data_IF_311234434493
#
_entry.id   IF_311234434493
#
_cell.length_a   1.000
_cell.length_b   1.000
_cell.length_c   1.000
_cell.angle_alpha   90.00
_cell.angle_beta   90.00
_cell.angle_gamma   90.00
#
_symmetry.space_group_name_H-M   'P 1'
#
loop_
_entity.id
_entity.type
_entity.pdbx_description
1 polymer ?
#
# COMPACT_ATOMS: atom_id res chain seq x y z
N UNK A 1 55.75 -3.12 0.56
CA UNK A 1 55.86 -1.53 -0.17
C UNK A 1 55.35 -0.68 1.41
N UNK A 2 56.12 0.71 0.96
CA UNK A 2 55.39 1.48 2.38
C UNK A 2 54.64 2.32 1.56
N UNK A 3 53.42 2.63 2.33
CA UNK A 3 52.43 3.72 2.21
C UNK A 3 53.07 4.93 2.97
N UNK A 4 52.46 6.00 1.85
CA UNK A 4 53.11 7.77 2.05
C UNK A 4 51.71 7.83 3.07
N UNK A 5 51.84 8.74 3.85
CA UNK A 5 51.21 9.22 4.81
C UNK A 5 49.55 9.58 4.26
N UNK A 6 49.72 10.21 3.08
CA UNK A 6 48.68 10.47 2.00
C UNK A 6 47.87 9.71 1.73
N UNK A 7 48.68 8.52 1.35
CA UNK A 7 47.77 7.23 0.88
C UNK A 7 46.87 6.64 2.50
N UNK A 8 47.60 6.44 3.30
CA UNK A 8 47.23 6.27 4.48
C UNK A 8 46.00 7.34 4.77
N UNK A 9 45.93 8.36 5.10
CA UNK A 9 45.11 9.25 4.87
C UNK A 9 43.25 9.31 3.83
N UNK A 10 43.90 8.64 2.87
CA UNK A 10 43.32 8.33 1.66
C UNK A 10 41.87 7.04 2.39
N UNK A 11 43.07 5.89 2.51
CA UNK A 11 42.78 5.04 2.97
C UNK A 11 41.45 4.89 4.09
N UNK A 12 42.35 5.24 5.02
CA UNK A 12 41.13 5.93 6.09
C UNK A 12 39.57 6.34 5.73
N UNK A 13 39.97 7.56 4.92
CA UNK A 13 38.24 8.21 4.82
C UNK A 13 38.04 7.06 3.36
N UNK A 14 37.82 6.27 2.80
CA UNK A 14 37.58 5.21 2.36
C UNK A 14 36.75 4.22 3.36
N UNK A 15 37.89 4.16 4.24
CA UNK A 15 36.88 2.89 5.59
C UNK A 15 35.86 3.32 6.01
N UNK A 16 35.76 4.87 6.22
CA UNK A 16 34.97 5.21 7.24
C UNK A 16 33.11 5.96 6.51
N UNK A 17 33.54 5.79 4.78
CA UNK A 17 32.19 5.62 3.78
C UNK A 17 31.55 4.62 3.81
N UNK A 18 32.77 3.37 3.95
CA UNK A 18 32.05 2.23 3.67
C UNK A 18 31.33 1.88 4.83
N UNK A 19 31.52 2.03 6.11
CA UNK A 19 31.63 1.74 7.45
C UNK A 19 29.80 2.42 7.53
N UNK A 20 29.76 3.54 6.83
CA UNK A 20 28.46 4.66 6.62
C UNK A 20 27.71 3.81 5.71
N UNK A 21 28.18 2.75 4.91
CA UNK A 21 27.33 1.66 3.68
C UNK A 21 27.19 2.40 2.33
N UNK A 22 28.04 3.46 1.88
CA UNK A 22 28.56 4.05 0.74
C UNK A 22 28.76 3.14 0.13
N UNK A 23 28.13 2.39 -0.67
CA UNK A 23 28.80 2.01 -2.66
C UNK A 23 30.02 2.21 -3.33
N UNK A 24 30.90 1.56 -3.71
CA UNK A 24 32.25 1.81 -4.04
C UNK A 24 32.55 3.20 -5.48
N UNK A 25 30.83 2.86 -6.41
CA UNK A 25 30.74 3.90 -7.34
C UNK A 25 30.69 5.60 -6.34
N UNK A 26 29.58 5.55 -5.30
CA UNK A 26 29.58 6.72 -4.59
C UNK A 26 30.56 6.90 -3.69
N UNK A 27 31.39 6.07 -2.86
CA UNK A 27 32.57 6.61 -2.47
C UNK A 27 33.53 7.44 -3.36
N UNK A 28 33.83 6.84 -4.80
CA UNK A 28 34.00 7.36 -6.10
C UNK A 28 34.13 9.06 -6.12
N UNK A 29 32.46 9.23 -6.34
CA UNK A 29 31.93 10.14 -6.36
C UNK A 29 31.96 11.05 -5.23
N UNK A 30 31.92 11.06 -4.34
CA UNK A 30 32.15 11.77 -3.03
C UNK A 30 33.71 12.30 -3.10
N UNK A 31 34.39 11.17 -3.21
CA UNK A 31 36.06 11.47 -3.47
C UNK A 31 36.37 12.54 -4.26
N UNK A 32 35.99 13.20 -5.56
CA UNK A 32 36.16 13.89 -6.26
C UNK A 32 35.57 14.90 -6.61
N UNK A 33 34.83 15.23 -5.18
CA UNK A 33 34.11 16.50 -5.12
C UNK A 33 34.84 16.64 -3.56
N UNK A 34 35.73 16.26 -3.08
CA UNK A 34 36.27 16.56 -1.96
C UNK A 34 36.41 18.00 -1.47
N UNK A 35 36.66 18.94 -2.14
CA UNK A 35 37.02 20.58 -2.28
C UNK A 35 35.53 21.16 -2.19
N UNK A 36 34.17 20.11 -2.22
CA UNK A 36 33.14 21.00 -2.34
C UNK A 36 31.92 20.65 -0.98
N UNK A 37 32.16 21.30 -0.03
CA UNK A 37 31.39 20.91 1.19
C UNK A 37 30.12 20.67 0.76
N UNK A 38 29.15 21.58 -0.06
CA UNK A 38 27.77 21.29 -0.03
C UNK A 38 27.78 20.02 -0.85
N UNK A 39 28.45 19.47 -1.89
CA UNK A 39 28.31 18.42 -2.80
C UNK A 39 28.48 17.48 -1.50
N UNK A 40 29.28 17.29 -0.67
CA UNK A 40 29.73 16.54 0.36
C UNK A 40 28.33 16.51 1.52
N UNK A 41 27.67 17.23 1.58
CA UNK A 41 26.57 17.24 2.62
C UNK A 41 25.31 16.78 2.53
N UNK A 42 25.34 16.94 0.49
CA UNK A 42 24.42 16.41 -0.22
C UNK A 42 24.59 15.07 -0.15
N UNK A 43 25.55 14.25 -0.62
CA UNK A 43 25.73 13.06 -0.44
C UNK A 43 25.34 12.53 1.10
N UNK A 44 26.01 13.08 1.94
CA UNK A 44 25.49 12.15 3.28
C UNK A 44 24.14 12.31 4.00
N UNK A 45 23.56 13.10 3.17
CA UNK A 45 22.46 13.20 3.71
C UNK A 45 21.54 12.63 3.06
N UNK A 46 21.49 11.90 1.52
CA UNK A 46 21.14 11.36 0.96
C UNK A 46 21.42 9.88 1.21
N UNK A 47 22.42 9.62 1.84
CA UNK A 47 22.66 8.21 2.28
C UNK A 47 22.16 7.76 3.78
N UNK A 48 21.91 9.44 4.52
CA UNK A 48 21.22 9.61 5.72
C UNK A 48 19.95 8.91 5.81
N UNK A 49 19.04 9.59 4.40
CA UNK A 49 17.70 9.13 4.08
C UNK A 49 17.79 7.66 3.45
N UNK A 50 18.50 7.19 3.04
CA UNK A 50 18.38 5.51 2.29
C UNK A 50 18.31 5.10 3.32
N UNK A 51 19.50 5.22 4.65
CA UNK A 51 19.60 4.29 5.93
C UNK A 51 18.04 3.94 6.58
N UNK A 52 17.38 5.14 6.82
CA UNK A 52 16.17 5.59 7.27
C UNK A 52 15.18 4.91 6.41
N UNK A 53 15.12 4.50 5.29
CA UNK A 53 14.40 4.40 4.66
C UNK A 53 14.18 2.94 4.72
N UNK A 54 15.68 1.59 4.78
CA UNK A 54 15.94 0.83 5.29
C UNK A 54 15.58 0.49 6.92
N UNK A 55 15.79 1.20 7.69
CA UNK A 55 15.56 1.18 9.18
C UNK A 55 13.87 0.72 8.85
N UNK A 56 13.02 1.46 8.38
CA UNK A 56 11.95 1.18 8.73
C UNK A 56 11.18 0.60 7.63
N UNK A 57 12.26 -0.29 7.02
CA UNK A 57 11.56 -1.62 5.83
C UNK A 57 12.11 -2.97 7.09
N UNK A 58 13.09 -2.93 7.54
CA UNK A 58 13.56 -3.84 8.46
C UNK A 58 12.73 -3.97 9.78
N UNK A 59 12.18 -2.91 10.36
CA UNK A 59 10.94 -2.81 11.46
C UNK A 59 10.01 -3.51 11.00
N UNK A 60 9.61 -3.36 9.89
CA UNK A 60 8.40 -4.04 9.28
C UNK A 60 8.50 -5.28 9.25
N UNK A 61 9.76 -5.81 9.05
CA UNK A 61 10.13 -7.34 8.61
C UNK A 61 9.89 -8.33 9.59
N UNK A 62 10.62 -6.97 10.91
CA UNK A 62 10.72 -7.90 12.61
C UNK A 62 9.06 -7.70 13.11
N UNK A 63 8.29 -6.97 12.98
CA UNK A 63 7.26 -7.22 13.34
C UNK A 63 6.52 -8.10 12.66
N UNK A 64 6.55 -8.59 11.09
CA UNK A 64 6.19 -9.62 10.76
C UNK A 64 6.75 -10.93 11.29
N UNK A 65 8.05 -10.89 11.41
CA UNK A 65 8.44 -12.29 12.08
C UNK A 65 7.60 -12.64 13.18
N UNK A 66 7.97 -11.65 14.41
CA UNK A 66 7.10 -11.62 15.79
C UNK A 66 6.20 -12.32 15.53
N UNK A 67 5.03 -11.56 14.59
CA UNK A 67 3.63 -12.20 14.88
C UNK A 67 3.54 -13.15 14.55
N UNK A 68 4.53 -13.48 12.69
CA UNK A 68 4.45 -15.16 13.02
C UNK A 68 5.16 -15.93 14.06
N UNK A 69 5.76 -15.76 14.42
CA UNK A 69 6.21 -16.52 15.79
C UNK A 69 5.54 -16.97 16.55
N UNK A 70 4.84 -15.48 16.87
CA UNK A 70 3.09 -16.11 18.24
C UNK A 70 2.85 -16.46 17.61
N UNK A 71 1.81 -16.72 16.28
CA UNK A 71 1.02 -17.28 15.80
C UNK A 71 1.48 -19.05 15.81
N UNK A 72 3.03 -19.52 15.35
CA UNK A 72 3.23 -20.88 15.48
C UNK A 72 3.25 -20.74 17.11
N UNK A 73 3.34 -20.36 18.03
CA UNK A 73 3.49 -20.49 19.27
C UNK A 73 2.31 -21.25 20.05
N UNK A 74 1.21 -20.55 19.16
CA UNK A 74 -0.35 -20.59 19.50
C UNK A 74 -1.11 -21.61 18.50
N UNK A 75 -0.19 -22.45 17.82
CA UNK A 75 -0.59 -23.85 17.73
C UNK A 75 -1.17 -23.61 16.30
N UNK A 76 -0.92 -22.32 15.69
CA UNK A 76 -1.08 -22.33 13.64
C UNK A 76 -2.53 -21.98 13.75
N UNK A 77 -3.82 -22.06 14.45
CA UNK A 77 -5.11 -22.07 13.86
C UNK A 77 -5.63 -20.57 14.17
N UNK A 78 -4.55 -19.48 14.71
CA UNK A 78 -5.46 -17.79 15.04
C UNK A 78 -4.54 -16.88 14.74
N UNK A 79 -4.83 -16.32 13.39
CA UNK A 79 -4.21 -15.22 13.20
C UNK A 79 -4.80 -13.89 13.99
N UNK A 80 -5.05 -14.53 15.11
CA UNK A 80 -5.75 -13.05 15.69
C UNK A 80 -7.30 -12.40 15.04
N UNK A 81 -7.19 -13.18 13.60
CA UNK A 81 -8.62 -13.02 13.19
C UNK A 81 -9.74 -13.89 13.13
N UNK A 82 -10.63 -13.40 14.26
CA UNK A 82 -11.87 -14.21 13.87
C UNK A 82 -12.63 -14.31 12.85
N UNK A 83 -12.21 -15.06 11.87
CA UNK A 83 -12.68 -15.55 10.36
C UNK A 83 -13.88 -16.37 10.74
N UNK A 84 -15.38 -15.29 10.51
CA UNK A 84 -16.64 -15.80 10.75
C UNK A 84 -17.64 -15.98 9.25
N UNK A 85 -18.05 -16.93 8.72
CA UNK A 85 -19.21 -17.32 8.21
C UNK A 85 -20.42 -16.22 8.01
N UNK A 86 -20.62 -15.27 6.84
CA UNK A 86 -21.72 -14.60 7.17
C UNK A 86 -22.70 -14.34 5.96
N UNK A 87 -23.57 -14.41 6.01
CA UNK A 87 -24.42 -14.55 4.99
C UNK A 87 -24.56 -12.93 4.40
N UNK A 88 -24.49 -12.51 3.27
CA UNK A 88 -25.27 -11.31 3.16
C UNK A 88 -26.83 -11.86 2.31
N UNK A 89 -27.94 -11.17 2.87
CA UNK A 89 -29.12 -11.39 1.99
C UNK A 89 -29.64 -10.68 0.47
N UNK A 90 -29.93 -11.14 -0.38
CA UNK A 90 -30.48 -10.41 -1.66
C UNK A 90 -30.32 -9.14 -1.35
N UNK A 91 -29.71 -8.45 -2.92
CA UNK A 91 -30.13 -6.91 -2.24
C UNK A 91 -29.50 -6.46 -3.48
N UNK A 92 -30.21 -4.91 -3.73
CA UNK A 92 -30.36 -3.92 -5.07
C UNK A 92 -28.75 -3.29 -4.67
N UNK A 93 -28.12 -3.06 -5.73
CA UNK A 93 -26.98 -1.73 -5.20
C UNK A 93 -27.22 -0.49 -6.64
N UNK A 94 -26.85 -0.18 -6.41
CA UNK A 94 -25.97 0.89 -7.56
C UNK A 94 -24.35 1.07 -7.41
N UNK A 95 -23.75 0.82 -8.47
CA UNK A 95 -21.95 0.67 -8.25
C UNK A 95 -21.45 1.46 -10.11
N UNK A 96 -20.50 1.73 -9.82
CA UNK A 96 -19.20 2.06 -10.25
C UNK A 96 -18.14 1.14 -10.67
N UNK A 97 -17.93 0.14 -11.67
CA UNK A 97 -16.77 -0.40 -12.28
C UNK A 97 -15.61 0.18 -13.05
N UNK A 98 -14.75 0.18 -12.89
CA UNK A 98 -13.49 0.61 -13.44
C UNK A 98 -11.98 0.13 -12.93
N UNK A 99 -11.23 -0.38 -14.21
CA UNK A 99 -10.24 -0.90 -13.49
C UNK A 99 -8.92 1.21 -13.12
N UNK A 100 -8.18 0.99 -12.07
CA UNK A 100 -7.84 1.71 -11.45
C UNK A 100 -6.26 1.65 -11.13
N UNK A 101 -5.53 2.48 -11.24
CA UNK A 101 -3.56 2.41 -11.26
C UNK A 101 -3.41 1.41 -10.11
N UNK A 102 -4.09 1.66 -9.05
CA UNK A 102 -3.68 0.61 -7.94
C UNK A 102 -4.30 1.12 -6.53
N UNK A 103 -4.59 0.65 -5.36
CA UNK A 103 -5.27 0.37 -4.75
C UNK A 103 -5.51 1.78 -4.01
N UNK A 104 -4.77 2.43 -3.74
CA UNK A 104 -4.19 3.61 -3.43
C UNK A 104 -5.53 4.62 -4.13
N UNK A 105 -6.13 4.41 -5.46
CA UNK A 105 -7.09 5.02 -6.16
C UNK A 105 -8.23 4.83 -5.94
N UNK A 106 -8.72 4.05 -4.83
CA UNK A 106 -9.98 3.32 -4.80
C UNK A 106 -11.05 4.74 -4.52
N UNK A 107 -10.54 6.14 -3.89
CA UNK A 107 -11.22 7.20 -3.25
C UNK A 107 -11.81 7.81 -4.77
N UNK A 108 -11.30 7.83 -5.93
CA UNK A 108 -11.71 8.05 -7.29
C UNK A 108 -12.75 7.70 -7.22
N UNK A 109 -13.10 6.02 -7.34
CA UNK A 109 -14.64 5.83 -7.72
C UNK A 109 -15.20 5.87 -7.02
N UNK A 110 -15.68 6.27 -5.40
CA UNK A 110 -16.40 6.91 -4.93
C UNK A 110 -16.50 8.39 -4.67
N UNK A 111 -15.99 9.12 -5.27
CA UNK A 111 -16.21 10.32 -5.50
C UNK A 111 -16.88 10.07 -7.20
N UNK A 112 -16.46 9.38 -8.12
CA UNK A 112 -17.45 9.64 -9.18
C UNK A 112 -19.14 8.69 -8.24
N UNK A 113 -19.31 7.88 -7.54
CA UNK A 113 -20.35 7.07 -7.88
C UNK A 113 -21.28 8.25 -6.97
N UNK A 114 -20.82 8.97 -6.53
CA UNK A 114 -21.27 10.14 -5.65
C UNK A 114 -22.16 11.29 -6.62
N UNK A 115 -21.36 11.45 -7.11
CA UNK A 115 -20.92 12.77 -8.36
C UNK A 115 -22.29 12.18 -9.57
N UNK A 116 -22.12 11.10 -9.88
CA UNK A 116 -23.25 10.36 -10.86
C UNK A 116 -24.23 10.37 -9.92
N UNK A 117 -24.67 9.69 -9.03
CA UNK A 117 -25.94 9.56 -7.89
C UNK A 117 -26.26 11.02 -8.18
N UNK A 118 -25.89 12.29 -7.51
CA UNK A 118 -26.15 13.70 -7.98
C UNK A 118 -27.06 14.28 -8.61
N UNK A 119 -25.82 13.75 -9.70
CA UNK A 119 -26.46 14.28 -11.41
C UNK A 119 -27.21 13.43 -11.83
N UNK A 120 -27.80 12.27 -11.40
CA UNK A 120 -29.37 11.39 -11.77
C UNK A 120 -30.00 11.62 -10.73
N UNK A 121 -30.00 12.63 -9.77
CA UNK A 121 -30.78 12.64 -8.62
C UNK A 121 -31.33 11.79 -7.79
N UNK A 122 -30.32 10.50 -7.39
CA UNK A 122 -30.33 9.07 -6.88
C UNK A 122 -30.24 9.89 -5.47
N UNK A 123 -31.16 9.34 -4.48
CA UNK A 123 -30.72 10.11 -3.07
C UNK A 123 -29.73 9.12 -2.28
N UNK A 124 -28.91 9.46 -1.60
CA UNK A 124 -28.29 8.71 -0.72
C UNK A 124 -29.00 8.12 1.00
N UNK A 125 -28.85 6.60 0.67
CA UNK A 125 -29.89 6.60 2.15
C UNK A 125 -28.55 6.47 3.13
N UNK A 126 -28.52 6.92 4.30
CA UNK A 126 -27.68 7.31 4.87
C UNK A 126 -27.23 6.01 6.06
N UNK A 127 -28.43 4.71 6.02
CA UNK A 127 -28.12 3.32 6.18
C UNK A 127 -27.67 2.29 5.49
N UNK A 128 -27.46 3.10 3.87
CA UNK A 128 -26.58 2.37 3.21
C UNK A 128 -25.35 1.39 2.98
N UNK A 129 -25.06 0.18 2.81
CA UNK A 129 -23.80 -0.55 2.90
C UNK A 129 -23.24 -0.06 1.99
N UNK A 130 -21.47 0.25 2.20
CA UNK A 130 -20.76 0.68 1.07
C UNK A 130 -19.93 -0.51 1.35
N UNK A 131 -19.44 -0.93 -0.29
CA UNK A 131 -18.78 -1.78 -0.90
C UNK A 131 -18.03 -1.47 -1.77
N UNK A 132 -16.84 -2.24 -1.60
CA UNK A 132 -15.80 -2.55 -2.57
C UNK A 132 -15.49 -3.80 -2.46
N UNK A 133 -15.64 -4.03 -4.07
CA UNK A 133 -15.37 -5.54 -4.76
C UNK A 133 -14.20 -5.59 -5.36
N UNK A 134 -13.64 -6.10 -5.53
CA UNK A 134 -12.35 -7.05 -6.15
C UNK A 134 -12.74 -7.98 -7.23
N UNK A 135 -12.26 -7.72 -8.47
CA UNK A 135 -12.85 -8.53 -9.38
C UNK A 135 -11.53 -9.52 -9.63
N UNK A 136 -10.23 -9.09 -9.58
CA UNK A 136 -9.30 -9.41 -10.29
C UNK A 136 -8.93 -11.16 -9.10
N UNK A 137 -8.92 -12.21 -9.78
CA UNK A 137 -8.26 -13.32 -9.03
C UNK A 137 -7.09 -13.29 -7.92
N UNK A 138 -5.99 -12.70 -7.99
CA UNK A 138 -4.64 -12.45 -7.66
C UNK A 138 -4.46 -11.11 -6.75
N UNK A 139 -3.67 -10.71 -6.48
CA UNK A 139 -2.95 -9.63 -6.25
C UNK A 139 -2.34 -8.76 -7.10
N UNK A 140 -2.93 -7.70 -7.16
CA UNK A 140 -2.13 -6.79 -8.55
C UNK A 140 -1.28 -6.09 -8.25
N UNK A 141 -0.09 -5.32 -8.54
CA UNK A 141 0.25 -3.89 -8.29
C UNK A 141 0.19 -2.78 -9.34
N UNK A 142 -0.77 -2.94 -9.99
CA UNK A 142 -1.43 -2.23 -11.10
C UNK A 142 -2.44 -2.34 -11.86
N UNK A 143 -3.14 -1.71 -12.86
CA UNK A 143 -4.61 -2.24 -12.89
C UNK A 143 -5.56 -2.81 -12.54
N UNK A 144 -5.54 -2.17 -11.36
CA UNK A 144 -6.65 -3.36 -10.59
C UNK A 144 -7.98 -2.82 -10.71
N UNK A 145 -8.95 -4.23 -11.19
CA UNK A 145 -10.50 -4.10 -11.63
C UNK A 145 -11.12 -4.21 -10.29
N UNK A 146 -11.58 -3.19 -10.04
CA UNK A 146 -12.76 -2.64 -8.95
C UNK A 146 -13.89 -2.12 -9.27
N UNK A 147 -15.15 -2.94 -8.49
CA UNK A 147 -16.22 -1.58 -8.65
C UNK A 147 -16.54 -1.36 -6.91
N UNK A 148 -17.12 -0.06 -6.53
CA UNK A 148 -17.53 0.31 -5.96
C UNK A 148 -19.04 0.30 -5.61
N UNK A 149 -19.63 0.41 -4.81
CA UNK A 149 -21.14 -0.16 -4.66
C UNK A 149 -21.95 0.24 -2.93
N UNK A 150 -23.08 0.45 -3.40
CA UNK A 150 -24.05 1.16 -2.39
C UNK A 150 -25.51 0.55 -2.80
N UNK A 151 -25.73 0.09 -1.38
CA UNK A 151 -27.06 -0.78 -1.19
C UNK A 151 -28.50 0.15 -1.52
N UNK A 152 -29.24 0.10 -2.29
CA UNK A 152 -30.48 0.74 -2.58
C UNK A 152 -32.04 0.30 -2.44
N UNK A 153 -33.18 0.91 -2.04
CA UNK A 153 -34.50 0.16 -1.41
C UNK A 153 -34.81 -1.16 -2.93
N UNK A 154 -34.72 -0.28 -4.02
CA UNK A 154 -35.37 -1.09 -5.34
C UNK A 154 -34.37 -0.89 -6.16
N UNK A 155 -34.15 -1.50 -7.18
CA UNK A 155 -33.37 -1.02 -8.26
C UNK A 155 -34.07 -0.27 -9.01
N UNK A 156 -32.92 0.42 -9.44
CA UNK A 156 -33.05 1.78 -9.88
C UNK A 156 -32.45 2.53 -11.72
N UNK A 157 -33.06 2.85 -12.08
CA UNK A 157 -33.19 2.97 -13.31
C UNK A 157 -32.08 4.52 -13.84
N UNK A 158 -30.60 3.89 -14.05
CA UNK A 158 -29.59 4.25 -14.15
C UNK A 158 -29.08 4.60 -15.36
N UNK A 159 -28.16 5.87 -15.57
CA UNK A 159 -27.75 6.09 -17.01
C UNK A 159 -26.15 5.43 -16.52
N UNK A 160 -25.54 5.20 -17.19
CA UNK A 160 -24.04 5.07 -17.61
C UNK A 160 -23.01 6.41 -16.87
N UNK A 161 -21.96 6.07 -16.39
CA UNK A 161 -21.29 5.43 -15.68
C UNK A 161 -22.18 3.97 -14.66
N UNK A 162 -23.06 4.71 -14.25
CA UNK A 162 -23.86 4.14 -12.91
C UNK A 162 -24.38 2.68 -13.45
N UNK A 163 -24.34 1.30 -12.92
CA UNK A 163 -24.96 0.58 -12.87
C UNK A 163 -25.94 0.32 -11.42
N UNK A 164 -27.11 -0.51 -11.92
CA UNK A 164 -28.18 -1.15 -10.93
C UNK A 164 -28.66 -2.28 -11.23
N UNK A 165 -28.01 -3.17 -9.78
CA UNK A 165 -28.13 -4.75 -10.07
C UNK A 165 -29.06 -4.95 -8.71
N UNK A 166 -29.05 -6.29 -9.20
CA UNK A 166 -30.00 -7.26 -7.65
C UNK A 166 -29.17 -8.19 -7.32
N UNK A 167 -28.52 -7.84 -6.58
CA UNK A 167 -27.50 -9.31 -6.36
C UNK A 167 -28.04 -10.52 -5.19
N UNK A 168 -28.27 -11.52 -5.72
CA UNK A 168 -28.46 -12.76 -5.21
C UNK A 168 -27.77 -12.81 -3.58
N UNK A 169 -28.52 -13.56 -2.70
CA UNK A 169 -28.10 -14.08 -1.43
C UNK A 169 -26.36 -14.77 -1.47
N UNK A 170 -25.96 -14.65 -0.62
CA UNK A 170 -24.05 -14.69 -0.71
C UNK A 170 -23.63 -14.97 0.56
N UNK A 171 -22.55 -16.56 0.47
CA UNK A 171 -22.36 -16.61 1.90
C UNK A 171 -20.54 -16.54 1.70
N UNK A 172 -19.99 -15.69 2.84
CA UNK A 172 -18.94 -15.60 2.46
C UNK A 172 -17.75 -15.99 3.60
N UNK A 173 -16.65 -15.85 3.86
CA UNK A 173 -16.21 -15.69 4.93
C UNK A 173 -15.74 -14.58 5.02
N UNK A 174 -15.53 -14.02 5.93
CA UNK A 174 -15.41 -12.94 6.31
C UNK A 174 -14.18 -12.34 7.53
N UNK A 175 -13.33 -11.59 7.58
CA UNK A 175 -12.93 -10.81 8.97
C UNK A 175 -12.54 -9.84 9.44
N UNK A 176 -13.39 -9.61 10.51
CA UNK A 176 -13.22 -8.21 10.96
C UNK A 176 -12.13 -7.19 11.25
N UNK A 177 -11.47 -6.52 10.46
CA UNK A 177 -9.99 -5.67 10.79
C UNK A 177 -10.65 -4.22 11.42
N UNK A 178 -9.52 -3.87 12.62
CA UNK A 178 -9.12 -2.85 13.20
C UNK A 178 -8.34 -2.34 12.89
N UNK A 179 -7.73 -1.22 11.87
CA UNK A 179 -6.61 -0.10 11.93
C UNK A 179 -6.21 0.31 12.48
#
# INVERSE_FOLDING_TARGET
RFYGEQQLLHACKIQILRQMGFGVNAIGAFLSHYHDIDAQESFLQAQRECLLQKQEILKGQLRLLDSTMEWFRKGGINMGYEVALKTLPKRYVVSVRDVIPSYSAEGLLWEMLHREMQAQNIAENPSAMHMTVFYDGEYRESDVDIAVQMTTPSLMNVKLPLRSEELPEVTYAGVVFRG
#
